data_IF_118925258888
#
_entry.id   IF_118925258888
#
_cell.length_a   1.000
_cell.length_b   1.000
_cell.length_c   1.000
_cell.angle_alpha   90.00
_cell.angle_beta   90.00
_cell.angle_gamma   90.00
#
_symmetry.space_group_name_H-M   'P 1'
#
loop_
_entity.id
_entity.type
_entity.pdbx_description
1 polymer ?
#
# COMPACT_ATOMS: atom_id res chain seq x y z
N UNK A 1 46.04 -7.33 -13.34
CA UNK A 1 45.28 -7.13 -11.94
C UNK A 1 43.98 -7.04 -12.86
N UNK A 2 43.12 -7.70 -13.96
CA UNK A 2 41.72 -6.91 -15.02
C UNK A 2 40.98 -8.06 -15.13
N UNK A 3 40.74 -9.14 -14.46
CA UNK A 3 40.34 -10.04 -14.57
C UNK A 3 39.09 -10.75 -13.49
N UNK A 4 39.22 -9.88 -12.43
CA UNK A 4 38.32 -9.98 -11.73
C UNK A 4 36.94 -8.79 -11.44
N UNK A 5 37.05 -7.19 -12.49
CA UNK A 5 36.26 -6.41 -13.01
C UNK A 5 35.25 -6.91 -13.66
N UNK A 6 35.51 -8.37 -14.75
CA UNK A 6 34.54 -8.64 -15.67
C UNK A 6 33.33 -9.76 -15.41
N UNK A 7 33.86 -10.48 -14.24
CA UNK A 7 32.98 -11.65 -13.74
C UNK A 7 32.09 -10.74 -12.35
N UNK A 8 31.85 -9.50 -11.97
CA UNK A 8 31.23 -9.19 -11.54
C UNK A 8 30.10 -8.35 -12.60
N UNK A 9 30.59 -7.44 -13.01
CA UNK A 9 29.75 -6.56 -14.28
C UNK A 9 28.80 -7.87 -15.05
N UNK A 10 29.46 -9.06 -15.83
CA UNK A 10 28.73 -9.93 -16.02
C UNK A 10 27.82 -10.46 -15.15
N UNK A 11 27.65 -10.69 -13.95
CA UNK A 11 27.00 -11.23 -12.42
C UNK A 11 25.67 -9.70 -12.75
N UNK A 12 26.24 -8.54 -12.42
CA UNK A 12 25.14 -7.84 -12.18
C UNK A 12 24.21 -7.43 -13.83
N UNK A 13 24.72 -7.64 -14.83
CA UNK A 13 24.00 -7.91 -15.76
C UNK A 13 22.96 -8.39 -16.08
N UNK A 14 23.31 -9.77 -15.75
CA UNK A 14 22.60 -11.26 -15.73
C UNK A 14 21.02 -10.63 -14.82
N UNK A 15 21.74 -10.30 -13.42
CA UNK A 15 20.84 -9.84 -12.33
C UNK A 15 19.91 -8.63 -13.59
N UNK A 16 20.28 -7.71 -13.66
CA UNK A 16 19.54 -6.72 -14.73
C UNK A 16 18.49 -7.46 -15.19
N UNK A 17 19.11 -8.12 -16.34
CA UNK A 17 18.48 -8.92 -17.34
C UNK A 17 17.12 -9.81 -16.97
N UNK A 18 17.59 -10.42 -15.52
CA UNK A 18 16.57 -11.24 -15.33
C UNK A 18 15.37 -10.74 -14.61
N UNK A 19 15.67 -9.43 -13.64
CA UNK A 19 14.68 -8.60 -13.28
C UNK A 19 13.52 -8.10 -14.49
N UNK A 20 14.38 -7.67 -14.97
CA UNK A 20 13.62 -7.11 -16.61
C UNK A 20 12.99 -7.65 -17.26
N UNK A 21 12.99 -9.08 -17.05
CA UNK A 21 12.16 -10.20 -17.55
C UNK A 21 11.20 -10.75 -16.47
N UNK A 22 11.41 -10.79 -15.39
CA UNK A 22 9.98 -10.77 -14.16
C UNK A 22 9.32 -9.78 -14.59
N UNK A 23 9.85 -8.19 -15.02
CA UNK A 23 8.85 -7.15 -14.71
C UNK A 23 8.38 -7.35 -16.06
N UNK A 24 7.91 -7.88 -17.09
CA UNK A 24 7.68 -7.88 -17.70
C UNK A 24 6.81 -9.14 -17.96
N UNK A 25 6.96 -10.16 -16.97
CA UNK A 25 5.72 -11.23 -17.20
C UNK A 25 4.85 -10.16 -16.15
N UNK A 26 5.44 -9.13 -15.13
CA UNK A 26 4.23 -8.92 -13.82
C UNK A 26 3.43 -8.39 -14.71
N UNK A 27 3.59 -7.31 -15.53
CA UNK A 27 3.10 -6.41 -16.30
C UNK A 27 2.42 -7.08 -17.57
N UNK A 28 2.21 -8.10 -18.09
CA UNK A 28 1.92 -8.42 -18.87
C UNK A 28 0.41 -9.65 -18.65
N UNK A 29 0.69 -9.87 -17.00
CA UNK A 29 -0.76 -10.74 -16.24
C UNK A 29 -1.59 -9.63 -15.95
N UNK A 30 -0.58 -8.56 -15.26
CA UNK A 30 -1.42 -7.01 -14.61
C UNK A 30 -2.01 -7.01 -16.07
N UNK A 31 -1.93 -6.81 -17.39
CA UNK A 31 -2.83 -6.54 -18.83
C UNK A 31 -3.41 -7.22 -19.04
N UNK A 32 -3.54 -8.53 -18.86
CA UNK A 32 -4.03 -9.12 -19.04
C UNK A 32 -6.35 -9.68 -18.03
N UNK A 33 -5.52 -8.78 -17.49
CA UNK A 33 -7.26 -8.60 -16.20
C UNK A 33 -7.22 -7.13 -16.42
N UNK A 34 -6.23 -6.29 -16.15
CA UNK A 34 -6.56 -4.69 -16.04
C UNK A 34 -6.90 -4.18 -18.12
N UNK A 35 -7.53 -3.91 -18.98
CA UNK A 35 -7.71 -3.70 -19.98
C UNK A 35 -8.20 -2.28 -20.09
N UNK A 36 -7.28 -1.55 -21.35
CA UNK A 36 -7.90 -0.16 -21.38
C UNK A 36 -7.01 1.19 -20.52
N UNK A 37 -6.42 0.65 -19.40
CA UNK A 37 -5.56 1.47 -18.85
C UNK A 37 -4.06 1.11 -18.42
N UNK A 38 -3.73 1.04 -19.89
CA UNK A 38 -1.91 0.34 -19.62
C UNK A 38 -1.20 1.65 -19.04
N UNK A 39 -1.57 2.91 -19.30
CA UNK A 39 -0.75 4.57 -18.73
C UNK A 39 -0.64 4.03 -16.90
N UNK A 40 -1.91 3.87 -16.38
CA UNK A 40 -2.04 4.11 -15.13
C UNK A 40 -1.76 2.58 -14.71
N UNK A 41 -1.49 1.51 -14.91
CA UNK A 41 -1.02 0.38 -14.59
C UNK A 41 0.75 0.83 -14.39
N UNK A 42 0.94 1.21 -15.50
CA UNK A 42 2.78 1.44 -16.14
C UNK A 42 3.24 2.75 -14.89
N UNK A 43 2.01 3.17 -14.50
CA UNK A 43 2.32 4.38 -13.78
C UNK A 43 2.32 3.79 -12.20
N UNK A 44 1.32 3.35 -11.68
CA UNK A 44 1.26 2.47 -10.64
C UNK A 44 2.11 1.35 -10.32
N UNK A 45 2.79 0.49 -11.04
CA UNK A 45 3.65 -0.59 -10.87
C UNK A 45 5.00 0.06 -10.97
N UNK A 46 5.33 1.51 -11.82
CA UNK A 46 6.51 2.20 -11.12
C UNK A 46 6.91 2.78 -10.19
N UNK A 47 5.48 3.17 -9.36
CA UNK A 47 5.44 3.78 -8.26
C UNK A 47 6.15 3.02 -6.94
N UNK A 48 5.41 1.27 -7.22
CA UNK A 48 5.53 0.63 -6.52
C UNK A 48 6.93 0.10 -6.26
N UNK A 49 7.50 -0.22 -7.30
CA UNK A 49 9.08 -0.61 -7.92
C UNK A 49 10.39 0.86 -7.30
N UNK A 50 9.67 2.06 -7.36
CA UNK A 50 10.11 3.09 -6.52
C UNK A 50 10.09 3.12 -5.02
N UNK A 51 9.16 2.48 -4.70
CA UNK A 51 9.03 2.15 -3.01
C UNK A 51 8.55 3.53 -2.47
N UNK A 52 7.67 3.90 -3.46
CA UNK A 52 6.95 5.07 -3.66
C UNK A 52 5.19 5.00 -3.06
N UNK A 53 4.62 6.22 -2.95
CA UNK A 53 2.65 5.85 -2.98
C UNK A 53 1.99 6.36 -3.90
N UNK A 54 0.70 6.18 -4.39
CA UNK A 54 0.20 7.12 -5.59
C UNK A 54 -1.09 7.50 -5.27
N UNK A 55 -1.62 8.64 -5.90
CA UNK A 55 -2.94 8.73 -5.17
C UNK A 55 -3.79 8.54 -6.78
N UNK A 56 -4.65 8.05 -6.79
CA UNK A 56 -5.31 7.61 -8.43
C UNK A 56 -6.49 8.69 -8.31
N UNK A 57 -6.55 9.51 -9.43
CA UNK A 57 -7.72 10.55 -9.30
C UNK A 57 -8.75 9.96 -10.56
N UNK A 58 -9.84 9.98 -10.60
CA UNK A 58 -10.70 9.57 -11.78
C UNK A 58 -11.97 9.12 -11.16
N UNK A 59 -13.04 9.55 -12.25
CA UNK A 59 -14.61 9.03 -11.69
C UNK A 59 -14.45 7.15 -11.21
N UNK A 60 -15.58 7.29 -10.59
CA UNK A 60 -16.07 5.71 -9.96
C UNK A 60 -16.36 4.93 -11.57
N UNK A 61 -16.06 3.56 -11.25
CA UNK A 61 -16.19 2.37 -12.30
C UNK A 61 -15.00 2.23 -13.05
N UNK A 62 -13.61 2.76 -12.75
CA UNK A 62 -12.72 2.71 -13.61
C UNK A 62 -11.78 1.57 -12.83
N UNK A 63 -12.11 0.54 -12.47
CA UNK A 63 -11.72 -0.90 -12.14
C UNK A 63 -10.75 -0.31 -10.68
N UNK A 64 -10.59 0.85 -10.69
CA UNK A 64 -9.68 0.89 -9.64
C UNK A 64 -9.26 -0.55 -8.91
N UNK A 65 -9.92 -0.85 -7.49
CA UNK A 65 -9.76 -1.81 -6.80
C UNK A 65 -9.48 -2.98 -7.50
N UNK A 66 -9.96 -3.35 -8.82
CA UNK A 66 -9.41 -4.50 -9.43
C UNK A 66 -8.04 -4.18 -9.64
N UNK A 67 -7.55 -2.95 -10.07
CA UNK A 67 -6.23 -2.79 -10.07
C UNK A 67 -5.28 -3.36 -9.00
N UNK A 68 -5.90 -2.35 -7.88
CA UNK A 68 -5.10 -3.04 -6.54
C UNK A 68 -5.10 -4.20 -6.24
N UNK A 69 -6.36 -4.84 -6.03
CA UNK A 69 -6.27 -6.37 -6.21
C UNK A 69 -5.41 -7.23 -6.75
N UNK A 70 -5.09 -6.98 -8.04
CA UNK A 70 -4.51 -7.69 -9.33
C UNK A 70 -3.11 -7.41 -8.92
N UNK A 71 -2.47 -6.18 -8.39
CA UNK A 71 -0.96 -5.44 -7.95
C UNK A 71 -0.61 -6.66 -7.22
N UNK A 72 -1.80 -6.81 -5.85
CA UNK A 72 -1.24 -7.35 -4.39
C UNK A 72 -1.28 -9.11 -5.20
N UNK A 73 -2.06 -9.27 -5.79
CA UNK A 73 -1.84 -11.00 -6.08
C UNK A 73 -0.51 -11.29 -7.02
N UNK A 74 -0.33 -10.36 -8.05
CA UNK A 74 0.53 -10.56 -8.90
C UNK A 74 1.99 -10.29 -8.63
N UNK A 75 2.23 -9.70 -7.88
CA UNK A 75 3.03 -8.76 -7.05
C UNK A 75 3.53 -9.52 -5.27
N UNK A 76 2.84 -10.33 -5.49
CA UNK A 76 2.55 -10.99 -4.25
C UNK A 76 2.67 -10.07 -2.65
N UNK A 77 2.28 -9.26 -2.50
CA UNK A 77 1.77 -8.34 -1.34
C UNK A 77 0.67 -8.82 -0.51
N UNK A 78 0.75 -8.58 0.58
CA UNK A 78 -0.39 -8.74 1.28
C UNK A 78 -1.17 -7.63 1.21
N UNK A 79 -2.36 -7.34 0.33
CA UNK A 79 -2.90 -6.60 0.37
C UNK A 79 -4.18 -6.27 1.51
N UNK A 80 -4.71 -4.72 1.44
CA UNK A 80 -5.75 -4.52 2.88
C UNK A 80 -6.73 -3.51 1.58
N UNK A 81 -7.74 -3.49 1.84
CA UNK A 81 -8.75 -2.30 1.68
C UNK A 81 -9.24 -1.36 2.73
N UNK A 82 -9.73 -0.01 2.85
CA UNK A 82 -9.95 0.73 3.83
C UNK A 82 -10.56 1.56 2.69
N UNK A 83 -12.57 1.36 2.98
CA UNK A 83 -12.92 2.89 2.06
C UNK A 83 -12.83 4.33 3.14
N UNK A 84 -12.85 5.35 2.45
CA UNK A 84 -12.50 6.24 3.77
C UNK A 84 -14.16 6.77 3.80
N UNK A 85 -14.72 7.23 5.18
CA UNK A 85 -16.06 7.95 4.90
C UNK A 85 -15.57 9.25 5.82
N UNK A 86 -16.50 9.93 6.39
CA UNK A 86 -16.65 11.17 6.93
C UNK A 86 -16.47 10.66 8.49
N UNK A 87 -16.77 9.66 8.90
CA UNK A 87 -17.10 9.21 10.06
C UNK A 87 -15.69 8.29 10.72
N UNK A 88 -15.00 8.17 9.56
CA UNK A 88 -13.91 7.14 9.69
C UNK A 88 -12.82 7.80 10.91
N UNK A 89 -12.23 6.83 11.36
CA UNK A 89 -11.45 7.49 12.56
C UNK A 89 -9.95 7.40 12.48
N UNK A 90 -9.05 7.87 12.83
CA UNK A 90 -7.29 7.28 12.77
C UNK A 90 -7.49 5.98 13.45
N UNK A 91 -8.17 5.00 14.55
CA UNK A 91 -7.78 4.19 14.71
C UNK A 91 -8.40 2.99 14.05
N UNK A 92 -9.40 3.54 13.68
CA UNK A 92 -9.91 2.45 12.29
C UNK A 92 -9.00 1.91 10.95
N UNK A 93 -8.11 3.02 10.66
CA UNK A 93 -6.69 2.73 10.22
C UNK A 93 -5.92 2.18 10.82
N UNK A 94 -5.18 2.78 11.75
CA UNK A 94 -3.85 2.27 12.61
C UNK A 94 -4.18 1.17 13.66
N UNK A 95 -5.32 1.22 13.97
CA UNK A 95 -5.23 0.13 14.70
C UNK A 95 -5.87 0.61 16.36
N UNK A 96 -6.21 -0.09 17.38
CA UNK A 96 -6.13 0.22 18.73
C UNK A 96 -5.93 -0.76 19.37
N UNK A 97 -5.58 -0.08 21.29
CA UNK A 97 -5.64 -1.08 22.26
C UNK A 97 -7.12 -1.23 22.61
N UNK A 98 -7.45 -3.27 22.66
CA UNK A 98 -8.68 -2.93 23.74
C UNK A 98 -7.99 -3.87 25.01
N UNK A 99 -8.74 -4.17 25.79
CA UNK A 99 -9.05 -4.71 27.00
C UNK A 99 -9.27 -5.97 27.04
N UNK A 100 -8.41 -7.30 26.83
CA UNK A 100 -9.25 -8.14 27.57
C UNK A 100 -8.95 -9.06 28.57
N UNK A 101 -9.23 -9.66 28.69
CA UNK A 101 -9.38 -10.57 30.01
C UNK A 101 -9.13 -11.72 29.64
N UNK A 102 -7.46 -12.38 30.55
CA UNK A 102 -6.82 -12.98 29.87
C UNK A 102 -7.34 -14.54 30.51
N UNK A 103 -6.94 -15.87 30.55
CA UNK A 103 -6.85 -17.07 31.20
C UNK A 103 -7.10 -17.11 32.58
N UNK A 104 -6.26 -16.56 33.10
CA UNK A 104 -5.93 -16.13 35.11
C UNK A 104 -6.95 -14.69 35.50
N UNK A 105 -7.85 -14.24 34.96
CA UNK A 105 -8.76 -13.22 35.21
C UNK A 105 -8.28 -12.29 35.33
N UNK A 106 -6.62 -11.81 34.71
CA UNK A 106 -6.66 -10.33 34.55
C UNK A 106 -6.51 -9.90 33.52
N UNK A 107 -6.59 -8.20 33.80
CA UNK A 107 -6.93 -7.72 32.49
C UNK A 107 -5.55 -7.00 31.83
N UNK A 108 -5.31 -7.03 30.48
CA UNK A 108 -4.33 -6.97 29.89
C UNK A 108 -5.24 -6.10 28.80
N UNK A 109 -4.50 -5.35 28.21
CA UNK A 109 -4.33 -4.34 26.97
C UNK A 109 -3.76 -5.36 25.62
N UNK A 110 -4.30 -5.12 24.82
CA UNK A 110 -3.91 -6.02 23.30
C UNK A 110 -3.84 -5.03 21.88
N UNK A 111 -2.39 -4.83 21.80
CA UNK A 111 -2.99 -3.95 20.49
C UNK A 111 -3.75 -4.90 19.25
N UNK A 112 -4.83 -4.45 18.56
CA UNK A 112 -5.25 -4.89 17.63
C UNK A 112 -5.02 -3.74 16.20
N UNK A 113 -4.24 -4.51 15.14
CA UNK A 113 -3.47 -4.18 14.36
C UNK A 113 -4.69 -3.59 13.21
N UNK A 114 -4.65 -2.07 12.85
CA UNK A 114 -5.74 -1.63 11.70
C UNK A 114 -5.03 -2.24 10.28
N UNK A 115 -5.86 -1.91 9.35
CA UNK A 115 -5.45 -2.00 7.91
C UNK A 115 -4.17 -1.43 7.50
N UNK A 116 -3.68 -0.44 7.91
CA UNK A 116 -2.56 0.17 7.51
C UNK A 116 -1.02 -1.01 7.90
N UNK A 117 -1.34 -2.10 8.43
CA UNK A 117 -0.56 -3.34 8.41
C UNK A 117 -0.46 -4.26 7.80
N UNK A 118 -0.04 -3.75 6.33
CA UNK A 118 -0.65 -4.79 5.00
C UNK A 118 0.60 -4.33 4.36
N UNK A 119 1.19 -4.64 3.15
CA UNK A 119 2.29 -4.28 2.38
C UNK A 119 2.22 -3.54 1.28
N UNK A 120 0.64 -3.50 0.96
CA UNK A 120 -0.18 -2.51 -0.14
C UNK A 120 -1.74 -2.26 0.21
N UNK A 121 -1.41 -0.94 0.84
CA UNK A 121 -2.82 -0.68 1.19
C UNK A 121 -3.71 0.29 0.18
N UNK A 122 -4.92 -0.20 -0.04
CA UNK A 122 -6.17 0.29 -0.71
C UNK A 122 -6.50 1.16 0.13
N UNK A 123 -6.38 2.86 -0.20
CA UNK A 123 -7.30 3.92 0.31
C UNK A 123 -8.34 4.17 -0.52
N UNK A 124 -9.54 3.72 -0.03
CA UNK A 124 -10.83 4.33 -1.45
C UNK A 124 -11.50 5.40 -0.77
N UNK A 125 -11.69 6.26 -1.92
CA UNK A 125 -12.13 8.00 -1.69
C UNK A 125 -11.69 8.34 -0.81
N UNK A 126 -10.21 8.51 0.00
CA UNK A 126 -9.76 9.16 0.48
C UNK A 126 -10.06 10.68 1.09
N UNK A 127 -10.35 11.71 -0.18
CA UNK A 127 -10.85 12.42 0.33
C UNK A 127 -12.36 12.86 1.02
N UNK A 128 -13.01 11.81 1.43
CA UNK A 128 -14.14 11.63 1.72
C UNK A 128 -13.97 11.54 3.87
N UNK A 129 -12.82 11.15 3.82
CA UNK A 129 -12.24 11.36 5.38
C UNK A 129 -11.58 12.77 6.09
N UNK A 130 -12.09 12.88 7.06
CA UNK A 130 -11.74 14.08 7.96
C UNK A 130 -9.85 14.16 7.91
N UNK A 131 -9.42 15.66 7.72
CA UNK A 131 -8.04 16.43 7.73
C UNK A 131 -7.36 14.97 8.45
N UNK A 132 -7.90 14.86 10.00
CA UNK A 132 -7.22 13.98 11.13
C UNK A 132 -7.07 12.62 10.49
N UNK A 133 -7.72 11.91 9.71
CA UNK A 133 -7.95 10.87 9.48
C UNK A 133 -7.09 11.00 8.60
N UNK A 134 -7.06 11.41 7.14
CA UNK A 134 -5.98 11.30 6.73
C UNK A 134 -4.29 12.03 7.23
N UNK A 135 -4.33 12.46 7.83
CA UNK A 135 -3.15 12.81 8.87
C UNK A 135 -2.29 12.10 9.50
N UNK A 136 -3.21 11.08 9.88
CA UNK A 136 -2.77 10.00 10.38
C UNK A 136 -2.06 8.88 9.40
N UNK A 137 -2.85 8.41 8.41
CA UNK A 137 -2.14 7.78 7.23
C UNK A 137 -0.97 8.28 6.83
N UNK A 138 -1.16 9.99 6.29
CA UNK A 138 0.21 10.10 5.60
C UNK A 138 1.75 10.11 6.59
N UNK A 139 1.11 10.08 8.09
CA UNK A 139 2.50 9.91 9.00
C UNK A 139 3.04 7.92 8.97
N UNK A 140 2.11 7.59 9.06
CA UNK A 140 2.17 6.08 8.79
C UNK A 140 2.88 6.03 7.46
N UNK A 141 2.92 6.33 6.30
CA UNK A 141 3.35 6.51 4.82
C UNK A 141 4.81 6.92 5.65
N UNK A 142 5.04 8.55 5.81
CA UNK A 142 6.05 8.85 5.99
C UNK A 142 7.50 8.15 6.98
N UNK A 143 6.69 7.88 8.17
CA UNK A 143 7.15 7.27 9.28
C UNK A 143 7.56 5.78 8.97
N UNK A 144 6.73 4.67 7.95
CA UNK A 144 6.46 3.42 8.15
C UNK A 144 6.38 2.40 9.62
N UNK A 145 5.85 3.39 10.47
CA UNK A 145 5.15 2.94 12.11
C UNK A 145 3.95 3.81 12.28
N UNK A 146 3.05 2.80 13.29
CA UNK A 146 2.54 3.89 13.77
C UNK A 146 2.74 3.61 15.75
N UNK A 147 2.89 4.91 16.44
CA UNK A 147 2.58 5.17 17.73
C UNK A 147 1.34 4.79 18.16
N UNK A 148 1.21 4.00 18.94
CA UNK A 148 -0.07 3.88 20.03
C UNK A 148 -0.04 3.70 21.91
N UNK A 149 -0.55 4.35 22.17
CA UNK A 149 -0.17 4.35 23.70
C UNK A 149 1.06 4.75 24.23
N UNK A 150 2.20 4.87 23.51
CA UNK A 150 3.63 5.50 23.39
C UNK A 150 3.89 4.17 23.22
N UNK A 151 3.88 3.34 22.36
CA UNK A 151 4.49 1.76 21.95
C UNK A 151 4.55 2.12 20.14
N UNK A 152 5.70 1.66 19.98
CA UNK A 152 5.98 1.57 18.45
C UNK A 152 5.48 0.16 17.82
N UNK A 153 4.85 0.70 16.64
CA UNK A 153 4.81 -0.71 16.19
C UNK A 153 4.63 -0.37 14.57
N UNK A 154 6.30 -1.07 13.72
CA UNK A 154 6.81 -0.79 12.46
C UNK A 154 5.34 -1.26 11.71
N UNK A 155 5.44 -1.33 10.38
CA UNK A 155 4.91 -1.53 9.15
C UNK A 155 5.47 -2.72 8.59
N UNK A 156 4.43 -3.07 7.81
CA UNK A 156 5.54 -4.99 6.76
C UNK A 156 6.30 -3.55 5.93
N UNK A 157 7.21 -4.55 5.60
CA UNK A 157 8.26 -3.96 4.57
C UNK A 157 7.60 -5.03 3.19
N UNK A 158 7.92 -4.55 2.02
CA UNK A 158 7.61 -3.20 1.43
C UNK A 158 6.03 -2.58 1.70
N UNK A 159 6.16 -1.41 2.19
CA UNK A 159 5.23 -0.86 2.41
C UNK A 159 4.25 0.36 1.23
N UNK A 160 3.32 0.12 0.59
CA UNK A 160 2.54 1.45 -0.34
C UNK A 160 1.41 1.31 0.17
N UNK A 161 0.66 2.62 -0.44
CA UNK A 161 -0.76 2.89 -0.35
C UNK A 161 -1.22 3.49 -1.58
N UNK A 162 -2.03 3.02 -1.86
CA UNK A 162 -2.59 3.34 -3.46
C UNK A 162 -3.42 3.69 -2.71
N UNK A 163 -4.49 5.57 -2.85
CA UNK A 163 -5.26 6.18 -2.62
C UNK A 163 -5.80 6.00 -3.73
N UNK A 164 -6.97 6.37 -3.64
CA UNK A 164 -8.29 6.66 -5.05
C UNK A 164 -9.02 8.16 -3.90
N UNK A 165 -9.22 8.99 -5.12
CA UNK A 165 -10.22 10.23 -5.10
C UNK A 165 -11.47 10.29 -6.30
N UNK A 166 -12.17 10.28 -5.93
CA UNK A 166 -13.91 10.70 -6.85
C UNK A 166 -13.68 12.10 -7.15
N UNK A 167 -13.29 13.07 -8.00
CA UNK A 167 -13.00 14.52 -7.86
C UNK A 167 -14.99 15.23 -7.85
N UNK A 168 -15.65 14.29 -8.40
CA UNK A 168 -16.73 14.53 -8.50
C UNK A 168 -17.71 15.26 -7.22
N UNK A 169 -17.23 14.28 -6.07
CA UNK A 169 -17.44 14.01 -4.97
C UNK A 169 -16.91 15.31 -3.63
N UNK A 170 -16.67 16.54 -4.10
CA UNK A 170 -16.18 17.61 -3.46
C UNK A 170 -17.18 18.61 -2.97
N UNK A 171 -18.15 17.82 -2.14
CA UNK A 171 -18.63 18.43 -1.59
C UNK A 171 -18.56 18.79 0.09
N UNK A 172 -17.88 19.77 0.64
CA UNK A 172 -17.30 20.27 1.43
C UNK A 172 -16.17 20.30 2.04
N UNK A 173 -15.13 20.29 1.12
CA UNK A 173 -13.69 20.56 1.73
C UNK A 173 -13.52 22.27 1.06
#
# INVERSE_FOLDING_TARGET
>A
MSLATSTSDNAVIAQAEAATETLKQARNALSDVIFGQETILDHTLTTILAGGHALIVGVPGLAKTKLVETMGTVLGLAEQRIQFTPDLMPSDILGSEVMEETPDHRRAFRFLKGPVFAQLLMADEINRASPRTQSALLQAMQEYHVTISGARYDLPRPFHVLATQNPIEQEGT
#
